data_IF_307555586309
#
_entry.id   IF_307555586309
#
_cell.length_a   1.000
_cell.length_b   1.000
_cell.length_c   1.000
_cell.angle_alpha   90.00
_cell.angle_beta   90.00
_cell.angle_gamma   90.00
#
_symmetry.space_group_name_H-M   'P 1'
#
loop_
_entity.id
_entity.type
_entity.pdbx_description
1 polymer ?
#
# COMPACT_ATOMS: atom_id res chain seq x y z
N UNK A 1 2.86 -45.20 -22.37
CA UNK A 1 3.43 -44.92 -20.72
C UNK A 1 5.23 -45.22 -20.93
N UNK A 2 5.76 -45.15 -19.68
CA UNK A 2 7.32 -45.62 -19.58
C UNK A 2 7.08 -46.75 -18.90
N UNK A 3 8.01 -47.57 -19.10
CA UNK A 3 7.92 -48.96 -18.30
C UNK A 3 8.45 -49.01 -16.85
N UNK A 4 8.93 -47.99 -16.79
CA UNK A 4 9.67 -47.69 -15.24
C UNK A 4 10.02 -46.29 -15.31
N UNK A 5 11.33 -45.55 -13.89
CA UNK A 5 11.15 -44.54 -13.59
C UNK A 5 12.91 -44.22 -14.71
N UNK A 6 13.55 -45.42 -14.59
CA UNK A 6 14.81 -44.81 -15.49
C UNK A 6 14.85 -45.11 -17.09
N UNK A 7 13.01 -45.79 -17.31
CA UNK A 7 13.32 -45.36 -18.96
C UNK A 7 12.38 -43.90 -19.26
N UNK A 8 12.23 -43.33 -18.56
CA UNK A 8 11.18 -41.92 -18.23
C UNK A 8 12.73 -40.91 -18.55
N UNK A 9 13.50 -41.42 -16.90
CA UNK A 9 14.69 -40.65 -16.99
C UNK A 9 15.60 -40.19 -17.88
N UNK A 10 16.16 -41.55 -18.82
CA UNK A 10 16.34 -42.03 -19.87
C UNK A 10 16.21 -40.65 -21.34
N UNK A 11 14.67 -40.95 -22.12
CA UNK A 11 13.81 -40.54 -22.88
C UNK A 11 14.16 -38.69 -22.10
N UNK A 12 13.62 -38.20 -21.24
CA UNK A 12 14.05 -36.91 -20.78
C UNK A 12 15.16 -35.86 -20.48
N UNK A 13 16.33 -36.61 -20.03
CA UNK A 13 17.42 -36.01 -19.65
C UNK A 13 18.86 -36.80 -20.20
N UNK A 14 18.55 -37.96 -20.87
CA UNK A 14 19.96 -38.30 -22.25
C UNK A 14 19.78 -40.19 -21.46
N UNK A 15 20.57 -40.42 -22.34
CA UNK A 15 20.90 -42.27 -22.45
C UNK A 15 21.17 -42.15 -21.02
N UNK A 16 21.52 -42.96 -20.13
CA UNK A 16 22.16 -43.69 -19.13
C UNK A 16 21.79 -42.93 -17.91
N UNK A 17 20.86 -42.17 -17.78
CA UNK A 17 20.46 -41.75 -16.92
C UNK A 17 19.81 -42.28 -16.34
N UNK A 18 20.11 -42.72 -14.73
CA UNK A 18 19.23 -43.72 -13.65
C UNK A 18 18.75 -43.23 -12.70
N UNK A 19 17.48 -43.28 -11.62
CA UNK A 19 17.24 -43.03 -10.58
C UNK A 19 18.27 -42.82 -9.81
N UNK A 20 19.36 -43.23 -9.32
CA UNK A 20 20.46 -42.94 -8.68
C UNK A 20 20.94 -41.53 -9.20
N UNK A 21 21.22 -41.32 -10.33
CA UNK A 21 22.05 -40.57 -10.60
C UNK A 21 21.68 -39.16 -11.13
N UNK A 22 20.35 -39.23 -11.13
CA UNK A 22 19.46 -38.35 -11.02
C UNK A 22 18.62 -38.01 -9.67
N UNK A 23 18.72 -38.31 -8.71
CA UNK A 23 18.61 -38.48 -7.40
C UNK A 23 19.70 -37.61 -6.81
N UNK A 24 20.87 -38.56 -7.03
CA UNK A 24 22.67 -37.66 -6.71
C UNK A 24 22.48 -35.90 -6.98
N UNK A 25 22.35 -35.97 -8.47
CA UNK A 25 21.99 -34.87 -9.18
C UNK A 25 21.10 -33.28 -8.07
N UNK A 26 20.04 -34.21 -8.02
CA UNK A 26 19.54 -33.38 -7.05
C UNK A 26 19.36 -32.94 -6.01
N UNK A 27 20.02 -33.93 -4.87
CA UNK A 27 20.36 -33.85 -3.80
C UNK A 27 21.76 -32.92 -4.37
N UNK A 28 23.13 -33.17 -5.16
CA UNK A 28 24.12 -32.06 -5.12
C UNK A 28 23.48 -30.48 -5.61
N UNK A 29 22.30 -30.39 -6.28
CA UNK A 29 21.91 -29.04 -6.69
C UNK A 29 21.27 -28.38 -5.68
N UNK A 30 20.46 -29.03 -4.92
CA UNK A 30 19.60 -28.46 -3.89
C UNK A 30 20.66 -28.07 -2.89
N UNK A 31 21.31 -28.49 -2.69
CA UNK A 31 22.57 -28.71 -1.15
C UNK A 31 23.23 -27.20 -1.96
N UNK A 32 23.95 -27.18 -2.85
CA UNK A 32 24.38 -25.76 -3.53
C UNK A 32 23.37 -24.58 -3.48
N UNK A 33 22.17 -24.81 -3.85
CA UNK A 33 21.50 -23.73 -3.81
C UNK A 33 20.57 -23.61 -2.40
N UNK A 34 20.40 -24.31 -1.13
CA UNK A 34 19.65 -24.15 -0.20
C UNK A 34 21.57 -23.39 0.38
N UNK A 35 22.78 -24.01 0.16
CA UNK A 35 23.44 -22.68 0.66
C UNK A 35 24.00 -21.99 0.10
N UNK A 36 24.05 -21.53 -1.68
CA UNK A 36 23.88 -19.96 -1.99
C UNK A 36 22.70 -19.39 -0.96
N UNK A 37 21.38 -19.75 -0.77
CA UNK A 37 20.82 -18.85 -0.29
C UNK A 37 20.38 -18.46 0.94
N UNK A 38 20.97 -19.36 2.02
CA UNK A 38 20.82 -19.44 3.37
C UNK A 38 22.43 -19.28 4.13
N UNK A 39 23.54 -19.32 3.32
CA UNK A 39 24.55 -19.17 4.05
C UNK A 39 24.90 -18.21 3.32
N UNK A 40 25.52 -17.70 1.98
CA UNK A 40 26.38 -17.12 1.54
C UNK A 40 25.26 -15.94 1.07
N UNK A 41 24.20 -16.07 0.60
CA UNK A 41 23.00 -14.71 0.55
C UNK A 41 22.66 -14.11 1.62
N UNK A 42 22.43 -14.97 2.90
CA UNK A 42 21.93 -14.64 4.03
C UNK A 42 22.79 -13.84 5.19
N UNK A 43 24.47 -14.27 4.66
CA UNK A 43 25.28 -13.75 5.14
C UNK A 43 25.90 -12.18 5.04
N UNK A 44 25.54 -12.34 3.36
CA UNK A 44 25.39 -10.78 3.10
C UNK A 44 24.66 -9.93 3.61
N UNK A 45 23.05 -10.27 3.23
CA UNK A 45 21.97 -9.56 3.43
C UNK A 45 22.06 -9.30 4.77
N UNK A 46 22.40 -10.10 6.13
CA UNK A 46 22.59 -9.75 7.11
C UNK A 46 24.25 -8.80 7.52
N UNK A 47 24.78 -8.50 7.06
CA UNK A 47 26.01 -7.45 6.96
C UNK A 47 25.67 -6.19 6.64
N UNK A 48 24.92 -6.10 5.92
CA UNK A 48 24.00 -4.61 5.44
C UNK A 48 23.35 -3.52 6.69
N UNK A 49 24.36 -2.92 6.81
CA UNK A 49 23.05 -1.94 7.78
C UNK A 49 22.31 -0.96 7.33
N UNK A 50 21.04 -0.61 8.16
CA UNK A 50 20.03 0.16 7.53
C UNK A 50 20.27 1.39 6.71
N UNK A 51 21.37 1.63 7.11
CA UNK A 51 22.05 3.30 6.64
C UNK A 51 22.65 3.01 4.67
N UNK A 52 23.05 1.81 4.75
CA UNK A 52 23.54 1.50 3.83
C UNK A 52 21.92 0.84 2.67
N UNK A 53 20.68 0.15 3.53
CA UNK A 53 19.86 0.04 2.82
C UNK A 53 19.11 1.27 2.47
N UNK A 54 19.29 2.36 3.46
CA UNK A 54 18.29 3.31 2.74
C UNK A 54 19.05 4.06 1.87
N UNK A 55 20.26 4.05 2.11
CA UNK A 55 21.36 5.06 0.97
C UNK A 55 20.88 4.15 -0.88
N UNK A 56 20.74 3.00 -0.79
CA UNK A 56 20.28 2.13 -1.64
C UNK A 56 18.85 2.30 -2.80
N UNK A 57 17.80 2.65 -1.40
CA UNK A 57 16.58 3.00 -1.74
C UNK A 57 16.41 4.07 -2.12
N UNK A 58 17.37 5.11 -1.83
CA UNK A 58 16.74 6.86 -2.15
C UNK A 58 18.11 6.74 -3.44
N UNK A 59 18.79 6.26 -3.51
CA UNK A 59 19.51 5.98 -5.19
C UNK A 59 18.76 5.45 -6.29
N UNK A 60 17.65 4.43 -5.86
CA UNK A 60 16.67 3.56 -6.74
C UNK A 60 15.62 3.68 -6.63
N UNK A 61 15.15 5.41 -5.40
CA UNK A 61 13.68 5.35 -5.00
C UNK A 61 12.67 5.22 -6.25
N UNK A 62 12.53 5.90 -7.17
CA UNK A 62 11.69 5.85 -8.44
C UNK A 62 11.22 4.70 -9.14
N UNK A 63 12.16 3.93 -8.92
CA UNK A 63 11.90 2.16 -9.30
C UNK A 63 11.08 1.57 -8.47
N UNK A 64 11.29 1.76 -7.23
CA UNK A 64 10.61 1.31 -6.00
C UNK A 64 9.29 1.83 -6.37
N UNK A 65 8.99 3.16 -6.15
CA UNK A 65 7.85 4.15 -6.18
C UNK A 65 6.72 3.25 -7.86
N UNK A 66 7.44 3.30 -8.41
CA UNK A 66 6.66 2.59 -9.69
C UNK A 66 6.20 1.04 -9.48
N UNK A 67 7.02 0.57 -8.47
CA UNK A 67 6.32 -0.84 -8.11
C UNK A 67 5.51 -1.16 -6.96
N UNK A 68 5.03 0.56 -6.03
CA UNK A 68 4.23 0.77 -5.08
C UNK A 68 5.51 0.27 -3.47
N UNK A 69 6.38 0.53 -3.70
CA UNK A 69 7.44 0.60 -2.43
C UNK A 69 7.73 1.47 -2.39
N UNK A 70 7.42 2.19 -1.00
CA UNK A 70 7.56 3.79 -0.38
C UNK A 70 8.55 3.71 0.95
N UNK A 71 8.90 4.75 1.20
CA UNK A 71 9.54 4.59 2.20
C UNK A 71 8.88 4.87 3.57
N UNK A 72 7.46 5.60 3.02
CA UNK A 72 6.05 5.63 4.32
C UNK A 72 5.20 5.10 4.03
N UNK A 73 4.73 4.44 5.27
CA UNK A 73 3.88 3.67 5.15
C UNK A 73 2.30 3.95 4.11
N UNK A 74 1.76 3.32 3.72
CA UNK A 74 0.69 3.40 3.44
C UNK A 74 -0.17 3.76 4.34
N UNK A 75 -1.41 4.39 3.96
CA UNK A 75 -2.13 4.69 5.17
C UNK A 75 -3.84 4.52 4.92
N UNK A 76 -5.06 4.50 5.48
CA UNK A 76 -6.21 4.16 5.41
C UNK A 76 -6.94 5.63 6.63
N UNK A 77 -7.49 6.32 5.77
CA UNK A 77 -8.23 7.06 6.05
C UNK A 77 -9.74 7.37 6.04
N UNK A 78 -10.36 7.86 7.07
CA UNK A 78 -11.74 8.21 6.70
C UNK A 78 -11.71 9.55 6.55
N UNK A 79 -12.81 10.13 5.88
CA UNK A 79 -12.69 11.42 5.63
C UNK A 79 -14.77 11.80 5.10
N UNK A 80 -14.89 13.26 5.53
CA UNK A 80 -16.22 13.81 5.05
C UNK A 80 -15.66 15.23 4.52
N UNK A 81 -16.64 15.00 3.55
CA UNK A 81 -16.27 16.08 2.32
C UNK A 81 -17.87 16.87 2.40
N UNK A 82 -17.57 18.51 2.83
CA UNK A 82 -18.61 19.38 2.31
C UNK A 82 -18.26 19.97 1.19
N UNK A 83 -18.95 20.34 0.52
CA UNK A 83 -18.69 21.33 -0.69
C UNK A 83 -19.79 22.58 -0.78
N UNK A 84 -19.33 23.82 -0.86
CA UNK A 84 -19.99 24.56 -1.01
C UNK A 84 -20.95 24.78 -1.79
N UNK A 85 -22.17 25.15 -1.86
CA UNK A 85 -22.87 25.20 -2.87
C UNK A 85 -23.30 26.43 -3.60
N UNK A 86 -24.09 26.04 -4.65
CA UNK A 86 -24.41 27.36 -5.62
C UNK A 86 -23.21 26.87 -7.15
N UNK A 87 -23.17 28.26 -7.67
CA UNK A 87 -22.56 28.13 -8.86
C UNK A 87 -21.17 28.83 -9.10
N UNK A 88 -20.40 28.73 -9.52
CA UNK A 88 -18.82 28.83 -9.69
C UNK A 88 -18.77 30.10 -10.74
N UNK A 89 -17.70 31.35 -10.22
CA UNK A 89 -17.91 32.42 -11.07
C UNK A 89 -17.28 32.09 -12.30
N UNK A 90 -16.45 32.97 -12.99
CA UNK A 90 -15.42 32.66 -14.21
C UNK A 90 -14.37 32.07 -14.21
N UNK A 91 -13.71 32.10 -13.14
CA UNK A 91 -13.07 31.35 -12.57
C UNK A 91 -12.45 30.29 -11.75
N UNK A 92 -13.91 29.89 -11.76
CA UNK A 92 -13.90 28.04 -11.01
C UNK A 92 -14.20 28.63 -9.80
N UNK A 93 -14.62 29.58 -8.57
CA UNK A 93 -14.31 29.64 -7.33
C UNK A 93 -15.81 29.66 -7.23
N UNK A 94 -16.28 29.47 -6.16
CA UNK A 94 -17.69 29.43 -5.32
C UNK A 94 -17.56 31.03 -4.56
N UNK A 95 -18.87 31.57 -4.49
CA UNK A 95 -18.71 32.51 -3.27
C UNK A 95 -17.99 32.58 -2.07
N UNK A 96 -17.78 33.57 -1.71
CA UNK A 96 -17.12 33.34 -0.03
C UNK A 96 -18.52 33.42 1.10
N UNK A 97 -19.59 33.77 0.88
CA UNK A 97 -20.67 32.88 1.51
C UNK A 97 -20.72 31.69 1.37
N UNK A 98 -20.82 31.13 0.26
CA UNK A 98 -21.01 29.38 0.01
C UNK A 98 -19.61 28.48 0.85
N UNK A 99 -18.71 29.31 0.65
CA UNK A 99 -17.49 29.12 1.21
C UNK A 99 -17.92 28.85 2.95
N UNK A 100 -18.38 29.95 3.34
CA UNK A 100 -18.40 30.00 4.81
C UNK A 100 -19.94 29.30 5.14
N UNK A 101 -20.54 28.89 4.30
CA UNK A 101 -21.77 28.09 4.46
C UNK A 101 -21.20 26.27 4.61
N UNK A 102 -20.83 26.45 3.96
CA UNK A 102 -19.94 24.85 3.54
C UNK A 102 -19.09 24.52 4.68
N UNK A 103 -17.96 25.75 5.17
CA UNK A 103 -17.63 25.10 6.49
C UNK A 103 -18.14 25.42 7.67
N UNK A 104 -19.16 26.44 8.13
CA UNK A 104 -20.16 25.74 9.13
C UNK A 104 -20.85 24.82 9.18
N UNK A 105 -20.64 24.08 8.41
CA UNK A 105 -21.44 22.60 8.04
C UNK A 105 -20.96 21.58 9.00
N UNK A 106 -19.42 21.71 8.15
CA UNK A 106 -18.20 20.73 8.04
C UNK A 106 -18.03 20.91 10.05
N UNK A 107 -18.16 21.96 10.15
CA UNK A 107 -18.38 22.75 11.76
C UNK A 107 -19.00 22.06 12.85
N UNK A 108 -20.56 22.00 12.33
CA UNK A 108 -21.54 21.07 13.06
C UNK A 108 -21.01 19.91 13.10
N UNK A 109 -20.81 19.00 11.53
CA UNK A 109 -20.69 17.62 11.92
C UNK A 109 -19.67 17.24 12.73
N UNK A 110 -18.57 18.25 12.65
CA UNK A 110 -17.17 18.04 13.68
C UNK A 110 -17.86 17.87 14.92
N UNK A 111 -18.66 18.63 15.52
CA UNK A 111 -18.63 18.66 17.00
C UNK A 111 -20.09 17.42 17.64
N UNK A 112 -20.55 17.42 16.36
CA UNK A 112 -21.73 15.45 16.20
C UNK A 112 -20.31 14.50 16.38
N UNK A 113 -19.38 14.12 15.95
CA UNK A 113 -18.44 13.40 15.89
C UNK A 113 -17.80 13.72 17.60
N UNK A 114 -17.42 14.87 17.99
CA UNK A 114 -16.48 15.46 18.93
C UNK A 114 -17.18 14.72 20.11
N UNK A 115 -18.73 15.02 20.15
CA UNK A 115 -19.67 14.15 21.32
C UNK A 115 -19.93 12.85 21.29
N UNK A 116 -19.47 11.89 20.41
CA UNK A 116 -18.88 10.44 20.39
C UNK A 116 -17.90 9.99 19.58
N UNK A 117 -16.60 10.25 20.00
CA UNK A 117 -15.21 10.46 18.84
C UNK A 117 -15.08 8.57 18.56
N UNK A 118 -16.28 8.13 18.28
CA UNK A 118 -15.81 6.50 18.07
C UNK A 118 -15.57 6.49 16.57
N UNK A 119 -14.59 5.67 15.89
CA UNK A 119 -14.85 5.66 14.02
C UNK A 119 -16.35 4.74 14.18
N UNK A 120 -17.59 4.00 14.77
CA UNK A 120 -18.35 3.76 13.84
C UNK A 120 -19.41 5.01 14.04
N UNK A 121 -19.26 5.78 15.01
CA UNK A 121 -19.93 7.30 15.10
C UNK A 121 -19.40 8.44 13.66
N UNK A 122 -18.14 7.91 13.34
CA UNK A 122 -17.68 8.72 12.26
C UNK A 122 -17.96 7.97 11.46
N UNK A 123 -18.31 6.54 10.70
CA UNK A 123 -18.65 6.06 9.84
C UNK A 123 -20.07 6.99 9.09
N UNK A 124 -21.05 6.11 10.59
CA UNK A 124 -22.70 6.51 10.30
C UNK A 124 -22.25 8.50 9.28
N UNK A 125 -21.96 9.14 10.79
CA UNK A 125 -21.68 10.49 10.04
C UNK A 125 -21.49 10.77 8.19
N UNK A 126 -20.42 9.88 7.78
CA UNK A 126 -19.56 9.84 6.77
C UNK A 126 -20.66 9.31 5.85
N UNK A 127 -21.63 8.18 6.12
CA UNK A 127 -22.77 7.70 5.50
C UNK A 127 -24.17 9.17 4.94
N UNK A 128 -24.00 9.30 6.12
CA UNK A 128 -25.37 10.64 5.93
C UNK A 128 -24.50 11.81 4.85
N UNK A 129 -23.45 12.50 5.64
CA UNK A 129 -23.15 13.98 4.60
C UNK A 129 -22.20 14.02 3.98
N UNK A 130 -21.44 13.05 3.99
CA UNK A 130 -20.16 13.25 3.01
C UNK A 130 -20.59 13.20 1.48
N UNK A 131 -20.26 14.34 0.91
CA UNK A 131 -20.43 14.58 -0.16
C UNK A 131 -19.31 13.88 -1.47
N UNK A 132 -18.07 13.14 -1.41
CA UNK A 132 -17.38 13.10 -1.68
C UNK A 132 -17.91 11.58 -2.30
N UNK A 133 -17.84 11.52 -3.95
CA UNK A 133 -18.19 10.68 -4.84
C UNK A 133 -17.46 9.21 -4.45
N UNK A 134 -16.00 9.43 -4.34
CA UNK A 134 -14.89 8.19 -4.22
C UNK A 134 -15.86 7.55 -2.98
N UNK A 135 -16.50 7.51 -2.27
CA UNK A 135 -15.65 7.34 -0.35
C UNK A 135 -17.25 7.50 0.26
N UNK A 136 -18.45 8.59 -0.09
CA UNK A 136 -19.82 8.40 0.04
C UNK A 136 -20.55 7.32 1.01
N UNK A 137 -20.37 6.08 -0.03
CA UNK A 137 -21.09 5.05 -0.04
C UNK A 137 -20.54 4.18 0.91
N UNK A 138 -19.05 4.49 1.48
CA UNK A 138 -18.31 3.24 1.91
C UNK A 138 -18.24 3.97 3.73
N UNK A 139 -18.70 5.14 4.14
CA UNK A 139 -18.35 5.93 5.57
C UNK A 139 -17.15 6.58 5.25
N UNK A 140 -17.04 7.05 4.05
CA UNK A 140 -15.69 7.93 4.09
C UNK A 140 -14.57 7.34 3.99
N UNK A 141 -14.47 6.08 3.65
CA UNK A 141 -13.31 5.52 3.65
C UNK A 141 -12.21 5.63 2.41
N UNK A 142 -11.13 5.75 2.67
CA UNK A 142 -10.10 5.36 1.65
C UNK A 142 -8.82 4.16 2.31
N UNK A 143 -8.35 3.03 1.86
CA UNK A 143 -7.71 1.86 2.40
C UNK A 143 -6.49 2.01 1.39
N UNK A 144 -5.41 1.78 2.63
CA UNK A 144 -4.19 1.55 2.03
C UNK A 144 -3.72 2.57 0.59
N UNK A 145 -3.60 3.24 0.99
CA UNK A 145 -3.43 4.70 -0.42
C UNK A 145 -1.75 4.86 0.09
N UNK A 146 -0.79 5.15 -1.30
CA UNK A 146 0.11 5.48 -0.96
C UNK A 146 0.25 6.89 -1.35
N UNK A 147 1.09 7.83 -0.52
CA UNK A 147 1.76 9.21 -0.96
C UNK A 147 1.15 9.18 -2.08
N UNK A 148 0.93 11.18 -2.43
CA UNK A 148 0.60 11.08 -3.98
C UNK A 148 -0.33 10.97 -4.91
N UNK A 149 -1.17 9.84 -4.25
CA UNK A 149 -2.58 9.66 -4.73
C UNK A 149 -3.82 10.36 -4.32
N UNK A 150 -3.19 11.56 -3.97
CA UNK A 150 -4.46 12.85 -3.05
C UNK A 150 -4.48 13.65 -3.58
N UNK A 151 -5.43 14.85 -3.67
CA UNK A 151 -4.79 16.22 -3.55
C UNK A 151 -4.04 16.57 -2.77
N UNK A 152 -3.46 17.73 -3.04
CA UNK A 152 -2.55 18.17 -2.27
C UNK A 152 -2.37 18.31 -0.89
N UNK A 153 -3.45 18.74 -0.36
CA UNK A 153 -3.70 19.45 1.21
C UNK A 153 -4.18 18.22 1.80
N UNK A 154 -5.16 17.08 1.56
CA UNK A 154 -5.56 16.14 2.27
C UNK A 154 -4.30 14.85 2.12
N UNK A 155 -3.99 14.66 1.02
CA UNK A 155 -2.54 13.91 0.97
C UNK A 155 -1.50 14.42 2.63
N UNK A 156 -0.90 16.19 2.31
CA UNK A 156 -0.60 16.25 3.56
C UNK A 156 -0.76 16.15 5.09
N UNK A 157 -2.03 16.04 4.77
CA UNK A 157 -2.37 16.24 6.23
C UNK A 157 -2.28 14.39 6.61
N UNK A 158 -2.71 13.54 5.62
CA UNK A 158 -2.89 12.11 5.69
C UNK A 158 -1.59 11.49 6.36
N UNK A 159 -0.23 12.09 5.41
CA UNK A 159 1.18 11.57 5.64
C UNK A 159 2.24 12.89 6.45
N UNK A 160 1.53 13.70 7.54
CA UNK A 160 1.73 14.47 8.40
C UNK A 160 2.56 13.46 9.46
N UNK A 161 4.14 13.40 10.09
CA UNK A 161 4.37 12.58 10.76
C UNK A 161 4.47 12.54 11.94
N UNK A 162 3.47 13.77 12.72
CA UNK A 162 2.84 14.14 13.72
C UNK A 162 1.71 13.38 13.98
N UNK A 163 1.20 12.64 12.82
CA UNK A 163 -0.45 12.25 13.29
C UNK A 163 -0.42 10.82 13.54
N UNK A 164 -1.31 10.51 14.56
CA UNK A 164 -1.60 9.41 15.33
C UNK A 164 -3.10 8.50 14.78
N UNK A 165 -3.19 7.27 14.82
CA UNK A 165 -4.44 6.59 14.67
C UNK A 165 -5.20 7.23 15.89
N UNK A 166 -6.32 7.85 15.31
CA UNK A 166 -7.17 8.50 15.94
C UNK A 166 -7.47 9.78 15.86
N UNK A 167 -6.72 10.45 15.09
CA UNK A 167 -6.54 11.77 14.93
C UNK A 167 -7.92 12.38 13.90
#
# INVERSE_FOLDING_TARGET
GYDDVDAYLQVNFGKGVTTEIYHDYLLTYYTAVNYYKNVLYGESANALTDAEIEAYYDENAQSYIDQGVTKVNNVSVRHILIQPEGEKDSDGNYSDEAKAAAKAEAERILALWQADPTEDNFKTLALEYNQDPGSKDNGGLYEDFQPGKMVTEFNDWCFDESRQPGD
#
